data_IF_105896092944
#
_entry.id   IF_105896092944
#
_cell.length_a   1.000
_cell.length_b   1.000
_cell.length_c   1.000
_cell.angle_alpha   90.00
_cell.angle_beta   90.00
_cell.angle_gamma   90.00
#
_symmetry.space_group_name_H-M   'P 1'
#
loop_
_entity.id
_entity.type
_entity.pdbx_description
1 polymer ?
#
# COMPACT_ATOMS: atom_id res chain seq x y z
N UNK A 1 22.36 13.01 13.83
CA UNK A 1 22.00 11.71 14.80
C UNK A 1 21.13 10.67 13.83
N UNK A 2 21.08 9.51 14.17
CA UNK A 2 19.59 8.68 13.36
C UNK A 2 18.75 8.32 14.65
N UNK A 3 17.51 9.32 14.01
CA UNK A 3 16.58 9.54 14.69
C UNK A 3 14.99 8.54 14.13
N UNK A 4 14.19 8.45 14.46
CA UNK A 4 12.77 7.78 14.38
C UNK A 4 12.07 9.06 14.55
N UNK A 5 11.42 9.18 13.55
CA UNK A 5 10.12 9.87 13.46
C UNK A 5 9.13 9.91 13.44
N UNK A 6 8.01 10.52 14.07
CA UNK A 6 6.87 10.20 14.21
C UNK A 6 5.79 9.04 13.58
N UNK A 7 6.02 8.78 12.38
CA UNK A 7 5.67 7.83 11.20
C UNK A 7 6.32 6.83 11.30
N UNK A 8 7.57 6.79 12.23
CA UNK A 8 8.49 5.54 12.47
C UNK A 8 9.33 4.76 11.89
N UNK A 9 9.43 6.14 10.47
CA UNK A 9 10.69 6.10 9.62
C UNK A 9 11.69 6.54 10.29
N UNK A 10 12.90 5.79 9.64
CA UNK A 10 14.74 6.87 9.85
C UNK A 10 14.81 7.99 9.26
N UNK A 11 15.31 8.63 10.18
CA UNK A 11 15.70 9.80 9.70
C UNK A 11 17.45 10.01 10.13
N UNK A 12 18.23 10.33 9.23
CA UNK A 12 19.47 10.68 9.35
C UNK A 12 19.93 12.27 8.90
N UNK A 13 19.65 12.99 9.75
CA UNK A 13 20.16 14.47 10.22
C UNK A 13 19.06 15.56 9.66
N UNK A 14 18.38 14.42 9.56
CA UNK A 14 16.82 15.38 8.77
C UNK A 14 16.17 15.00 7.70
N UNK A 15 17.03 13.83 7.03
CA UNK A 15 17.06 13.55 5.98
C UNK A 15 16.30 11.76 6.05
N UNK A 16 14.93 11.73 5.04
CA UNK A 16 14.50 10.59 5.41
C UNK A 16 15.40 9.77 4.57
N UNK A 17 15.45 8.47 5.33
CA UNK A 17 15.77 7.23 4.36
C UNK A 17 15.17 6.69 3.51
N UNK A 18 16.01 7.02 2.52
CA UNK A 18 15.05 6.34 1.24
C UNK A 18 15.44 4.95 1.02
N UNK A 19 16.50 4.35 1.52
CA UNK A 19 16.69 2.59 1.10
C UNK A 19 17.45 1.98 2.34
N UNK A 20 16.95 1.00 2.75
CA UNK A 20 17.98 -0.05 3.77
C UNK A 20 17.76 -1.21 3.25
N UNK A 21 18.75 -1.82 3.35
CA UNK A 21 19.63 -2.80 3.04
C UNK A 21 20.41 -3.51 4.52
N UNK A 22 20.38 -4.82 4.26
CA UNK A 22 21.00 -5.91 5.52
C UNK A 22 22.11 -7.15 5.01
N UNK A 23 23.49 -6.41 5.18
CA UNK A 23 24.86 -7.06 4.89
C UNK A 23 24.58 -6.51 2.83
N UNK A 24 23.69 -5.56 2.67
CA UNK A 24 24.10 -5.06 1.38
C UNK A 24 23.12 -5.60 0.78
N UNK A 25 22.58 -6.72 1.13
CA UNK A 25 21.05 -6.93 0.37
C UNK A 25 20.06 -6.23 0.44
N UNK A 26 19.05 -6.07 0.08
CA UNK A 26 17.75 -5.37 -0.09
C UNK A 26 16.84 -5.71 0.89
N UNK A 27 16.58 -5.28 2.05
CA UNK A 27 15.16 -5.74 2.78
C UNK A 27 13.93 -5.04 2.34
N UNK A 28 12.83 -5.93 2.21
CA UNK A 28 11.66 -5.56 1.63
C UNK A 28 11.62 -3.92 1.36
N UNK A 29 12.00 -3.92 -0.25
CA UNK A 29 12.37 -2.63 -1.10
C UNK A 29 13.36 -1.18 -0.28
N UNK A 30 13.36 -1.78 1.04
CA UNK A 30 13.93 -0.85 1.60
C UNK A 30 13.15 -0.33 2.61
N UNK A 31 12.48 -0.92 3.33
CA UNK A 31 11.05 -0.47 4.20
C UNK A 31 12.17 -0.60 5.72
N UNK A 32 12.36 1.23 6.26
CA UNK A 32 12.91 1.12 7.32
C UNK A 32 12.17 0.79 8.36
N UNK A 33 10.53 0.96 8.45
CA UNK A 33 9.98 0.53 10.26
C UNK A 33 9.70 -1.33 9.87
N UNK A 34 9.51 -2.04 8.73
CA UNK A 34 9.86 -3.24 9.39
C UNK A 34 11.05 -3.56 9.79
N UNK A 35 12.23 -3.22 9.28
CA UNK A 35 13.76 -3.46 9.41
C UNK A 35 13.60 -3.20 11.48
N UNK A 36 12.99 -2.03 11.47
CA UNK A 36 13.37 -1.37 13.55
C UNK A 36 12.94 -2.22 14.04
N UNK A 37 11.26 -2.71 13.85
CA UNK A 37 10.50 -3.27 14.18
C UNK A 37 10.72 -4.63 14.35
N UNK A 38 11.36 -5.69 13.24
CA UNK A 38 11.60 -7.08 13.09
C UNK A 38 13.38 -7.88 13.28
N UNK A 39 13.89 -6.56 12.94
CA UNK A 39 15.80 -7.19 13.39
C UNK A 39 16.02 -7.36 14.26
N UNK A 40 16.07 -8.31 15.11
CA UNK A 40 17.23 -8.56 16.46
C UNK A 40 17.80 -7.49 16.65
N UNK A 41 18.34 -6.61 17.53
CA UNK A 41 19.02 -5.45 18.16
C UNK A 41 20.50 -6.41 18.41
N UNK A 42 19.96 -7.86 18.89
CA UNK A 42 21.18 -8.71 19.45
C UNK A 42 22.15 -9.18 18.07
N UNK A 43 21.43 -9.17 16.87
CA UNK A 43 22.12 -9.65 15.80
C UNK A 43 22.75 -8.52 14.57
N UNK A 44 22.74 -7.42 15.28
CA UNK A 44 23.16 -6.08 14.77
C UNK A 44 24.64 -5.75 15.43
N UNK A 45 25.43 -5.76 14.64
CA UNK A 45 26.79 -5.28 14.93
C UNK A 45 26.86 -3.69 14.52
N UNK A 46 27.07 -3.25 13.23
CA UNK A 46 26.67 -1.69 12.94
C UNK A 46 25.96 -1.11 12.19
N UNK A 47 25.41 -0.21 11.95
CA UNK A 47 24.96 0.53 10.87
C UNK A 47 25.49 1.57 10.18
N UNK A 48 25.88 1.79 8.69
CA UNK A 48 26.50 1.92 7.59
C UNK A 48 25.88 3.11 7.13
N UNK A 49 25.89 4.49 7.27
CA UNK A 49 24.94 5.00 6.51
C UNK A 49 25.58 5.92 5.62
N UNK A 50 25.01 5.61 4.50
CA UNK A 50 25.72 6.09 2.87
C UNK A 50 25.12 7.29 2.46
N UNK A 51 25.76 8.45 2.49
CA UNK A 51 25.07 9.79 2.13
C UNK A 51 25.21 9.72 0.39
N UNK A 52 24.30 10.62 0.06
CA UNK A 52 24.46 10.90 -1.20
C UNK A 52 24.19 9.42 -1.86
N UNK A 53 23.47 8.92 -1.31
CA UNK A 53 23.09 7.23 -2.21
C UNK A 53 22.83 7.50 -3.46
N UNK A 54 23.42 6.78 -4.43
CA UNK A 54 22.51 6.52 -5.90
C UNK A 54 22.44 4.98 -6.38
N UNK A 55 21.77 4.46 -6.41
CA UNK A 55 21.39 2.70 -6.75
C UNK A 55 21.97 2.96 -8.30
N UNK A 56 22.12 3.94 -9.26
CA UNK A 56 22.30 3.99 -10.65
C UNK A 56 23.59 4.89 -10.73
N UNK A 57 24.63 3.99 -10.48
CA UNK A 57 26.11 4.56 -10.26
C UNK A 57 26.30 5.50 -11.64
N UNK A 58 25.93 5.08 -13.29
CA UNK A 58 26.07 5.92 -14.32
C UNK A 58 25.45 7.46 -14.09
N UNK A 59 24.40 7.49 -13.00
CA UNK A 59 23.94 8.77 -13.06
C UNK A 59 24.22 9.93 -11.77
N UNK A 60 24.89 8.87 -11.13
CA UNK A 60 25.57 10.03 -10.23
C UNK A 60 26.11 11.11 -10.17
N UNK A 61 26.73 11.13 -11.30
CA UNK A 61 27.23 12.54 -11.71
C UNK A 61 26.55 13.89 -12.39
N UNK A 62 25.36 13.47 -12.71
CA UNK A 62 24.42 13.81 -13.42
C UNK A 62 23.11 14.24 -12.68
N UNK A 63 23.42 13.74 -12.04
CA UNK A 63 21.70 13.80 -10.81
C UNK A 63 22.14 14.71 -9.46
N UNK A 64 20.88 15.26 -8.86
CA UNK A 64 21.37 15.30 -7.45
C UNK A 64 20.62 14.76 -6.32
N UNK A 65 21.91 13.73 -5.58
CA UNK A 65 21.56 12.68 -4.80
C UNK A 65 21.95 13.26 -3.38
N UNK A 66 21.75 14.80 -3.56
CA UNK A 66 22.50 15.64 -1.65
C UNK A 66 21.49 14.98 -1.08
N UNK A 67 20.46 14.79 -1.12
CA UNK A 67 19.04 14.69 -0.02
C UNK A 67 18.88 12.61 -0.12
N UNK A 68 19.51 12.00 -0.88
CA UNK A 68 19.41 10.51 -0.78
C UNK A 68 20.62 10.08 0.10
N UNK A 69 19.60 9.41 1.10
CA UNK A 69 20.47 8.56 2.01
C UNK A 69 19.84 7.25 2.22
N UNK A 70 21.16 6.30 2.24
CA UNK A 70 20.72 4.94 2.43
C UNK A 70 21.37 4.04 3.93
N UNK A 71 20.74 3.02 4.11
CA UNK A 71 21.30 2.59 5.38
C UNK A 71 21.48 0.87 5.40
N UNK A 72 22.88 0.70 5.69
CA UNK A 72 22.93 -0.56 5.21
C UNK A 72 23.27 -1.40 7.25
N UNK A 73 22.44 -2.47 7.61
CA UNK A 73 22.63 -3.16 8.80
C UNK A 73 23.41 -4.39 8.30
N UNK A 74 24.85 -3.59 9.42
CA UNK A 74 26.06 -5.16 9.05
C UNK A 74 25.59 -6.10 10.28
N UNK A 75 25.18 -7.54 9.95
CA UNK A 75 25.29 -8.10 11.22
C UNK A 75 26.50 -8.71 12.10
N UNK A 76 26.11 -9.07 12.82
CA UNK A 76 27.43 -9.71 13.61
C UNK A 76 27.69 -11.00 13.00
N UNK A 77 29.44 -10.72 13.48
CA UNK A 77 29.90 -12.15 12.66
C UNK A 77 28.83 -13.60 13.25
N UNK A 78 29.01 -14.75 13.01
CA UNK A 78 28.66 -16.08 13.16
C UNK A 78 26.66 -15.34 13.16
N UNK A 79 26.20 -14.57 12.50
CA UNK A 79 24.66 -14.11 12.01
C UNK A 79 24.79 -14.23 10.69
N UNK A 80 25.43 -15.16 10.04
CA UNK A 80 25.35 -15.66 9.04
C UNK A 80 25.54 -17.06 8.79
N UNK A 81 24.55 -17.54 7.35
CA UNK A 81 24.34 -18.74 7.14
C UNK A 81 24.09 -19.67 7.80
N UNK A 82 23.05 -18.90 8.80
CA UNK A 82 21.89 -20.07 9.62
C UNK A 82 20.77 -19.19 10.06
N UNK A 83 19.81 -19.70 10.07
CA UNK A 83 18.46 -18.99 10.84
C UNK A 83 18.59 -18.50 12.33
N UNK A 84 18.29 -17.11 11.94
CA UNK A 84 17.62 -16.81 13.77
C UNK A 84 16.38 -16.21 13.57
N UNK A 85 16.06 -15.64 14.58
CA UNK A 85 14.75 -15.10 14.88
C UNK A 85 14.35 -15.06 16.31
N UNK A 86 12.67 -14.51 16.67
CA UNK A 86 12.28 -14.99 17.53
C UNK A 86 10.33 -15.82 17.09
N UNK A 87 10.00 -16.32 18.18
CA UNK A 87 8.88 -16.82 18.22
C UNK A 87 7.68 -16.15 19.37
N UNK A 88 6.65 -15.04 19.38
CA UNK A 88 5.80 -15.17 20.37
C UNK A 88 4.82 -15.73 20.26
N UNK A 89 4.34 -16.15 21.55
CA UNK A 89 3.07 -17.12 21.27
C UNK A 89 2.63 -17.05 22.61
N UNK A 90 1.02 -16.63 22.30
CA UNK A 90 0.22 -16.23 23.72
C UNK A 90 -1.41 -16.59 23.69
N UNK A 91 -1.63 -16.75 24.39
CA UNK A 91 -3.13 -17.31 24.59
C UNK A 91 -4.05 -16.67 25.85
N UNK A 92 -5.04 -16.26 26.03
CA UNK A 92 -5.85 -15.70 27.31
C UNK A 92 -7.23 -15.74 26.38
N UNK A 93 -8.07 -15.51 27.25
CA UNK A 93 -10.04 -15.48 27.59
C UNK A 93 -10.13 -14.43 27.68
N UNK A 94 -11.29 -13.57 27.11
CA UNK A 94 -12.44 -12.43 28.37
C UNK A 94 -13.84 -13.12 27.82
N UNK A 95 -14.62 -12.23 28.36
CA UNK A 95 -15.38 -13.00 29.12
C UNK A 95 -16.55 -13.61 27.38
N UNK A 96 -16.58 -12.75 26.14
CA UNK A 96 -16.91 -13.22 25.23
C UNK A 96 -15.98 -14.08 24.19
N UNK A 97 -14.75 -14.11 24.36
CA UNK A 97 -13.57 -14.49 23.31
C UNK A 97 -12.83 -15.22 23.61
N UNK A 98 -12.04 -16.02 22.92
CA UNK A 98 -10.79 -16.60 23.35
C UNK A 98 -9.90 -16.01 22.39
N UNK A 99 -9.09 -15.33 23.08
CA UNK A 99 -7.37 -14.30 22.86
C UNK A 99 -6.54 -15.70 22.20
N UNK A 100 -5.93 -15.13 21.34
CA UNK A 100 -4.63 -15.58 20.88
C UNK A 100 -3.35 -14.87 20.34
N UNK A 101 -2.71 -14.66 20.21
CA UNK A 101 -1.32 -13.87 19.60
C UNK A 101 -0.14 -15.14 19.21
N UNK A 102 0.26 -15.02 17.70
CA UNK A 102 1.51 -15.35 17.10
C UNK A 102 1.85 -14.99 16.47
N UNK A 103 3.18 -14.60 16.76
CA UNK A 103 4.20 -13.73 15.61
C UNK A 103 5.93 -14.15 15.28
N UNK A 104 5.51 -15.43 14.70
CA UNK A 104 6.97 -16.05 14.16
C UNK A 104 7.59 -14.63 13.03
N UNK A 105 9.15 -14.77 13.69
CA UNK A 105 9.98 -13.89 12.74
C UNK A 105 11.07 -14.70 12.66
N UNK A 106 11.60 -15.19 11.42
CA UNK A 106 12.78 -15.89 10.95
C UNK A 106 13.29 -15.21 9.95
N UNK A 107 14.71 -15.34 10.33
CA UNK A 107 15.63 -14.71 9.17
C UNK A 107 16.66 -15.38 8.37
N UNK A 108 17.64 -15.41 7.68
CA UNK A 108 18.56 -16.16 7.28
C UNK A 108 18.81 -15.25 6.62
N UNK A 109 20.84 -15.12 6.41
CA UNK A 109 21.68 -14.50 5.88
C UNK A 109 22.73 -14.77 5.38
N UNK A 110 22.88 -15.78 4.08
CA UNK A 110 24.08 -15.95 2.80
C UNK A 110 24.90 -14.63 2.66
N UNK A 111 25.87 -14.42 2.03
CA UNK A 111 26.60 -13.75 0.54
C UNK A 111 26.04 -13.93 -0.64
N UNK A 112 25.47 -15.01 -0.56
CA UNK A 112 24.54 -15.03 -2.07
C UNK A 112 22.77 -14.81 -2.03
N UNK A 113 22.46 -15.21 -0.62
CA UNK A 113 21.00 -15.15 -0.75
C UNK A 113 20.61 -14.99 0.93
N UNK A 114 19.38 -14.02 0.80
CA UNK A 114 19.11 -13.70 2.13
C UNK A 114 17.53 -14.37 2.01
N UNK A 115 16.58 -15.29 2.85
CA UNK A 115 15.44 -15.01 3.30
C UNK A 115 14.53 -14.41 4.76
N UNK A 116 13.93 -13.92 4.59
CA UNK A 116 13.27 -13.49 5.70
C UNK A 116 11.69 -13.94 5.99
N UNK A 117 11.09 -14.08 6.79
CA UNK A 117 9.49 -14.50 7.07
C UNK A 117 9.33 -13.86 8.46
N UNK A 118 7.94 -13.18 8.85
CA UNK A 118 7.64 -12.62 9.43
C UNK A 118 5.86 -12.78 9.24
N UNK A 119 5.69 -12.92 10.66
CA UNK A 119 4.19 -13.58 10.80
C UNK A 119 4.03 -12.72 11.77
N UNK A 120 2.28 -12.35 12.24
CA UNK A 120 1.28 -11.88 12.66
C UNK A 120 -0.19 -12.53 12.81
N UNK A 121 -0.14 -13.60 13.60
CA UNK A 121 -1.57 -14.23 13.99
C UNK A 121 -2.32 -13.79 15.10
N UNK A 122 -3.56 -12.43 14.96
CA UNK A 122 -3.88 -12.35 16.73
C UNK A 122 -5.40 -11.67 16.04
N UNK A 123 -5.97 -11.41 17.60
CA UNK A 123 -7.16 -11.41 17.51
C UNK A 123 -7.11 -10.33 18.94
N UNK A 124 -5.91 -10.18 19.47
CA UNK A 124 -6.40 -8.79 20.66
C UNK A 124 -6.48 -7.54 20.45
N UNK A 125 -6.77 -7.18 18.98
CA UNK A 125 -6.88 -5.64 18.72
C UNK A 125 -5.34 -5.27 18.42
N UNK A 126 -4.27 -5.84 18.05
CA UNK A 126 -3.32 -5.59 17.41
C UNK A 126 -3.28 -5.43 15.90
N UNK A 127 -2.52 -4.10 15.18
CA UNK A 127 -3.03 -4.12 13.72
C UNK A 127 -1.30 -4.70 13.20
N UNK A 128 -1.24 -5.73 12.65
CA UNK A 128 -0.25 -5.60 12.03
C UNK A 128 0.74 -4.82 10.76
N UNK A 129 -0.30 -4.37 10.18
CA UNK A 129 -0.43 -3.19 8.99
C UNK A 129 -1.00 -2.16 9.11
N UNK A 130 -0.77 -0.94 9.33
CA UNK A 130 -1.28 0.15 9.28
C UNK A 130 -2.02 0.34 7.99
N UNK A 131 -2.42 1.36 7.32
CA UNK A 131 -2.80 1.88 6.15
C UNK A 131 -1.31 2.33 5.50
N UNK A 132 -0.42 3.54 6.55
CA UNK A 132 0.20 3.64 6.07
C UNK A 132 1.64 2.64 5.51
N UNK A 133 1.57 1.96 6.31
CA UNK A 133 2.50 0.78 6.13
C UNK A 133 2.13 0.27 4.50
N UNK A 134 1.38 -0.51 4.53
CA UNK A 134 0.24 -0.94 2.67
C UNK A 134 0.83 0.10 2.09
N UNK A 135 0.89 1.35 2.07
CA UNK A 135 1.16 2.65 1.10
C UNK A 135 2.83 2.52 1.02
N UNK A 136 3.58 2.74 2.17
CA UNK A 136 5.07 2.49 1.73
C UNK A 136 5.32 1.08 1.12
N UNK A 137 4.61 -0.04 1.16
CA UNK A 137 4.89 -1.03 0.29
C UNK A 137 4.43 -1.05 -0.86
N UNK A 138 3.55 -0.19 -1.30
CA UNK A 138 2.61 -0.31 -2.48
C UNK A 138 3.31 1.04 -3.33
N UNK A 139 4.29 1.83 -2.55
CA UNK A 139 4.63 3.20 -3.04
C UNK A 139 6.33 3.19 -3.45
N UNK A 140 6.77 1.83 -3.50
CA UNK A 140 8.17 1.89 -3.63
C UNK A 140 8.46 2.11 -5.18
N UNK A 141 7.22 2.59 -6.18
CA UNK A 141 7.69 2.95 -7.19
C UNK A 141 8.31 4.18 -7.41
N UNK A 142 9.56 4.49 -7.33
CA UNK A 142 10.14 5.76 -7.86
C UNK A 142 9.28 6.24 -8.68
N UNK A 143 8.36 7.40 -8.64
CA UNK A 143 8.18 8.53 -9.97
C UNK A 143 9.15 8.53 -10.64
N UNK A 144 9.47 8.12 -11.98
CA UNK A 144 10.56 9.06 -12.91
C UNK A 144 11.54 9.83 -12.49
N UNK A 145 12.46 10.22 -11.22
CA UNK A 145 12.89 11.51 -10.60
C UNK A 145 13.07 12.59 -11.56
N UNK A 146 11.89 13.49 -11.96
CA UNK A 146 12.03 14.91 -12.69
C UNK A 146 10.50 15.22 -12.88
N UNK A 147 10.00 16.19 -12.19
CA UNK A 147 8.36 16.71 -13.15
C UNK A 147 8.21 16.63 -14.19
N UNK A 148 7.68 15.46 -14.44
CA UNK A 148 6.61 14.51 -15.12
C UNK A 148 5.43 14.58 -14.29
N UNK A 149 4.69 15.24 -14.56
CA UNK A 149 3.34 15.85 -13.59
C UNK A 149 2.50 14.13 -13.87
N UNK A 150 2.93 13.63 -13.92
CA UNK A 150 1.82 12.53 -13.92
C UNK A 150 2.52 11.41 -12.25
N UNK A 151 2.08 12.02 -10.87
CA UNK A 151 2.40 10.63 -9.65
C UNK A 151 1.04 10.19 -10.07
N UNK A 152 1.19 8.62 -10.29
CA UNK A 152 0.39 7.57 -10.28
C UNK A 152 -0.05 7.42 -8.30
N UNK A 153 -0.78 8.45 -8.16
CA UNK A 153 -1.26 8.29 -6.54
C UNK A 153 -2.16 6.53 -6.74
N UNK A 154 -1.72 5.71 -6.23
CA UNK A 154 -1.79 4.67 -5.60
C UNK A 154 -2.71 4.57 -4.36
N UNK A 155 -3.36 5.93 -3.94
CA UNK A 155 -2.93 5.73 -2.65
C UNK A 155 -4.48 6.25 -1.89
N UNK A 156 -5.03 6.12 -2.98
CA UNK A 156 -6.95 6.73 -2.54
C UNK A 156 -7.89 5.88 -3.04
N UNK A 157 -7.84 4.48 -3.45
CA UNK A 157 -8.98 3.99 -3.84
C UNK A 157 -8.86 2.42 -3.56
N UNK A 158 -9.65 2.15 -2.96
CA UNK A 158 -9.68 0.77 -2.53
C UNK A 158 -9.24 0.06 -0.88
N UNK A 159 -8.42 1.17 -0.28
CA UNK A 159 -8.26 1.18 1.10
C UNK A 159 -8.92 1.80 2.14
N UNK A 160 -10.04 2.09 1.99
CA UNK A 160 -10.63 2.94 2.91
C UNK A 160 -11.88 2.28 4.23
N UNK A 161 -11.21 0.72 4.12
CA UNK A 161 -12.21 -0.30 5.21
C UNK A 161 -11.47 -0.35 6.67
N UNK A 162 -10.21 0.08 6.07
CA UNK A 162 -8.94 -0.12 7.28
C UNK A 162 -8.72 0.42 8.53
N UNK A 163 -10.01 1.55 8.34
CA UNK A 163 -9.73 3.00 9.42
C UNK A 163 -10.57 3.59 10.62
N UNK A 164 -11.48 2.43 11.10
CA UNK A 164 -12.48 3.12 11.97
C UNK A 164 -11.69 2.15 13.12
N UNK A 165 -10.38 2.22 13.69
CA UNK A 165 -9.85 1.05 14.80
C UNK A 165 -10.27 1.62 15.93
N UNK A 166 -11.13 3.13 16.11
CA UNK A 166 -11.26 3.84 17.19
C UNK A 166 -12.65 3.30 18.03
N UNK A 167 -13.65 3.03 16.63
CA UNK A 167 -15.13 2.17 17.54
C UNK A 167 -15.05 0.67 17.33
N UNK A 168 -13.63 0.29 17.21
CA UNK A 168 -14.11 -1.05 16.91
C UNK A 168 -13.84 -2.08 18.16
N UNK A 169 -15.29 -3.11 17.80
CA UNK A 169 -15.64 -4.01 19.16
C UNK A 169 -14.41 -5.39 19.17
N UNK A 170 -13.86 -5.61 17.81
CA UNK A 170 -13.25 -6.33 17.54
C UNK A 170 -12.41 -6.45 16.54
N UNK A 171 -10.97 -7.29 16.24
CA UNK A 171 -10.00 -7.08 15.52
C UNK A 171 -9.57 -8.34 15.30
N UNK A 172 -9.71 -9.08 14.07
CA UNK A 172 -8.75 -10.10 13.71
C UNK A 172 -8.00 -9.79 13.02
N UNK A 173 -6.64 -10.25 13.27
CA UNK A 173 -5.44 -9.59 11.88
C UNK A 173 -4.80 -11.03 11.81
N UNK A 174 -4.43 -11.27 9.95
CA UNK A 174 -3.55 -12.11 9.89
C UNK A 174 -2.68 -12.00 8.61
N UNK A 175 -1.22 -11.68 9.78
CA UNK A 175 -0.39 -11.37 8.55
C UNK A 175 0.85 -12.66 8.08
N UNK A 176 0.80 -12.84 6.74
CA UNK A 176 2.13 -13.56 6.65
C UNK A 176 3.38 -12.55 5.56
N UNK A 177 4.19 -12.64 5.43
CA UNK A 177 5.17 -11.71 4.84
C UNK A 177 6.43 -12.57 4.39
N UNK A 178 6.64 -13.02 3.85
CA UNK A 178 8.64 -13.28 3.16
C UNK A 178 9.14 -12.46 1.85
N UNK A 179 10.14 -12.19 2.04
CA UNK A 179 11.12 -11.77 1.49
C UNK A 179 12.92 -12.12 1.24
N UNK A 180 12.88 -12.43 -0.64
CA UNK A 180 13.76 -12.94 -0.61
C UNK A 180 14.89 -11.88 -0.90
N UNK A 181 16.37 -12.32 -1.42
CA UNK A 181 16.99 -11.87 -2.37
C UNK A 181 17.91 -12.85 -2.25
N UNK A 182 19.00 -12.91 -3.82
CA UNK A 182 19.82 -13.51 -4.08
C UNK A 182 19.64 -13.26 -5.94
N UNK A 183 21.25 -13.39 -4.93
CA UNK A 183 22.82 -12.56 -6.60
C UNK A 183 23.75 -13.78 -6.70
N UNK A 184 23.06 -14.73 -7.86
CA UNK A 184 23.97 -15.50 -8.30
C UNK A 184 25.10 -15.60 -8.88
N UNK A 185 25.34 -14.27 -9.18
CA UNK A 185 27.09 -13.55 -10.01
C UNK A 185 26.85 -12.01 -9.14
N UNK A 186 28.04 -11.44 -9.82
CA UNK A 186 28.30 -10.55 -9.23
C UNK A 186 27.59 -9.12 -10.26
N UNK A 187 26.74 -9.50 -11.42
CA UNK A 187 26.45 -8.80 -12.27
C UNK A 187 24.76 -9.37 -12.71
N UNK A 188 24.12 -10.20 -11.94
CA UNK A 188 22.64 -10.10 -11.41
C UNK A 188 22.47 -10.29 -9.91
N UNK A 189 21.61 -9.24 -9.84
CA UNK A 189 20.75 -9.02 -8.32
C UNK A 189 19.29 -9.47 -8.59
N UNK A 190 18.79 -10.65 -7.76
CA UNK A 190 17.30 -11.07 -7.96
C UNK A 190 16.65 -10.42 -6.73
N UNK A 191 15.64 -9.72 -6.27
CA UNK A 191 14.92 -9.50 -5.10
C UNK A 191 13.71 -9.78 -5.43
N UNK A 192 12.60 -9.51 -3.90
CA UNK A 192 11.48 -9.96 -3.90
C UNK A 192 10.88 -10.09 -2.75
N UNK A 193 9.41 -9.54 -2.64
CA UNK A 193 8.26 -10.07 -0.96
C UNK A 193 7.22 -10.32 -1.77
N UNK A 194 6.65 -10.89 -0.48
CA UNK A 194 5.28 -11.56 -0.81
C UNK A 194 4.77 -11.05 0.02
N UNK A 195 3.48 -10.08 0.63
CA UNK A 195 2.83 -9.66 1.93
C UNK A 195 1.38 -10.54 1.46
N UNK A 196 0.85 -11.04 2.45
CA UNK A 196 -0.93 -11.84 2.73
C UNK A 196 -1.55 -10.85 4.08
N UNK A 197 -1.93 -10.27 3.71
CA UNK A 197 -2.96 -9.64 5.22
C UNK A 197 -4.30 -9.91 4.97
N UNK A 198 -4.92 -10.26 6.13
CA UNK A 198 -6.38 -10.81 6.31
C UNK A 198 -6.52 -10.06 7.50
N UNK A 199 -7.07 -9.04 7.39
CA UNK A 199 -8.46 -8.31 8.62
C UNK A 199 -9.64 -8.48 8.52
N UNK A 200 -10.05 -9.00 9.45
CA UNK A 200 -12.00 -8.32 10.16
C UNK A 200 -11.58 -7.67 10.99
N UNK A 201 -12.83 -6.71 11.23
CA UNK A 201 -13.30 -5.54 12.01
C UNK A 201 -14.45 -5.34 12.38
N UNK A 202 -14.86 -6.10 13.74
CA UNK A 202 -16.34 -5.27 13.97
C UNK A 202 -16.52 -4.02 14.85
N UNK A 203 -17.17 -3.18 14.13
CA UNK A 203 -17.17 -1.49 14.95
C UNK A 203 -18.73 -1.84 15.67
N UNK A 204 -19.21 -0.69 16.46
CA UNK A 204 -20.12 -0.27 16.68
C UNK A 204 -20.25 1.32 17.04
N UNK A 205 -20.96 2.00 16.43
CA UNK A 205 -20.95 3.59 16.79
C UNK A 205 -22.67 4.30 16.98
N UNK A 206 -22.68 4.86 17.99
CA UNK A 206 -24.25 5.42 18.82
C UNK A 206 -23.57 6.86 18.17
N UNK A 207 -24.40 7.58 17.73
CA UNK A 207 -24.37 8.92 17.62
C UNK A 207 -26.23 9.71 18.24
N UNK A 208 -25.85 10.82 18.33
CA UNK A 208 -27.01 11.65 18.64
C UNK A 208 -26.89 12.94 18.14
N UNK A 209 -27.51 13.80 17.32
CA UNK A 209 -27.41 15.01 16.45
C UNK A 209 -28.76 15.98 17.13
N UNK A 210 -28.34 16.55 17.80
CA UNK A 210 -29.32 17.97 17.99
C UNK A 210 -29.26 19.12 17.40
N UNK A 211 -30.64 19.54 16.33
CA UNK A 211 -30.51 21.05 15.93
C UNK A 211 -30.91 21.95 16.90
N UNK A 212 -29.92 22.75 16.83
CA UNK A 212 -29.92 24.37 18.07
C UNK A 212 -30.89 25.30 17.53
N UNK A 213 -31.76 25.36 16.16
CA UNK A 213 -31.89 25.82 15.95
C UNK A 213 -33.67 25.18 15.27
N UNK A 214 -34.37 25.50 16.24
CA UNK A 214 -35.73 25.05 16.49
C UNK A 214 -36.89 25.36 14.65
N UNK A 215 -36.62 26.58 14.23
CA UNK A 215 -37.13 26.77 13.24
C UNK A 215 -37.19 26.46 11.82
N UNK A 216 -35.92 25.32 11.99
CA UNK A 216 -35.48 24.77 10.79
C UNK A 216 -36.72 23.39 10.64
N UNK A 217 -37.56 22.85 11.84
CA UNK A 217 -38.31 21.94 11.77
C UNK A 217 -37.91 21.06 11.37
N UNK A 218 -36.27 20.29 12.03
CA UNK A 218 -35.60 19.13 11.64
C UNK A 218 -35.32 18.34 13.26
N UNK A 219 -36.50 16.99 13.28
CA UNK A 219 -36.01 16.42 14.61
C UNK A 219 -34.61 16.11 15.29
N UNK A 220 -34.49 15.93 16.53
CA UNK A 220 -33.33 15.22 16.94
C UNK A 220 -33.09 13.54 16.10
N UNK A 221 -32.06 13.28 16.01
CA UNK A 221 -32.02 12.29 15.40
C UNK A 221 -30.68 11.53 16.41
N UNK A 222 -31.18 10.11 16.62
CA UNK A 222 -30.20 9.62 17.35
C UNK A 222 -30.11 8.16 16.35
N UNK A 223 -28.59 7.96 15.61
CA UNK A 223 -28.36 6.74 15.17
C UNK A 223 -27.18 5.68 15.33
N UNK A 224 -27.70 4.38 15.29
CA UNK A 224 -26.82 3.18 15.80
C UNK A 224 -26.51 2.50 14.67
N UNK A 225 -25.39 2.43 14.75
CA UNK A 225 -24.78 1.55 12.92
C UNK A 225 -23.48 0.63 13.90
N UNK A 226 -23.90 -0.62 12.90
CA UNK A 226 -22.92 -1.73 12.96
C UNK A 226 -22.36 -2.07 12.02
N UNK A 227 -21.38 -2.18 11.69
CA UNK A 227 -19.95 -2.44 10.52
C UNK A 227 -19.62 -4.16 10.93
N UNK A 228 -19.64 -4.46 9.92
CA UNK A 228 -18.52 -5.85 9.67
C UNK A 228 -17.58 -5.94 8.68
N UNK A 229 -16.08 -5.09 8.88
CA UNK A 229 -15.42 -5.37 7.54
C UNK A 229 -14.58 -6.36 7.25
N UNK A 230 -14.52 -7.08 5.99
CA UNK A 230 -13.07 -7.89 6.11
C UNK A 230 -12.38 -7.32 4.90
N UNK A 231 -11.49 -7.33 4.83
CA UNK A 231 -10.08 -7.12 4.02
C UNK A 231 -9.40 -8.35 3.94
N UNK A 232 -8.55 -8.74 2.49
CA UNK A 232 -7.85 -9.57 1.91
C UNK A 232 -7.28 -9.16 1.22
N UNK A 233 -5.76 -8.90 1.23
CA UNK A 233 -4.74 -8.39 0.98
C UNK A 233 -3.89 -9.02 0.15
N UNK A 234 -3.06 -8.92 -0.91
CA UNK A 234 -1.72 -9.71 -1.70
C UNK A 234 -0.99 -8.60 -1.82
N UNK A 235 0.20 -8.39 -1.42
CA UNK A 235 1.33 -7.97 -2.90
C UNK A 235 2.32 -8.50 -2.72
N UNK A 236 2.57 -8.97 -4.02
CA UNK A 236 3.85 -9.01 -4.78
C UNK A 236 5.23 -8.18 -5.77
N UNK A 237 6.01 -8.30 -5.24
CA UNK A 237 7.25 -7.51 -6.12
C UNK A 237 8.30 -8.33 -6.24
N UNK A 238 8.84 -8.25 -7.40
CA UNK A 238 9.81 -9.05 -8.24
C UNK A 238 10.96 -7.57 -8.89
N UNK A 239 12.20 -8.07 -8.26
CA UNK A 239 12.94 -7.07 -8.82
C UNK A 239 14.08 -7.54 -9.62
N UNK A 240 14.86 -7.13 -10.79
CA UNK A 240 16.17 -8.01 -10.89
C UNK A 240 16.93 -6.62 -11.16
N UNK A 241 18.11 -6.53 -10.89
CA UNK A 241 18.85 -5.80 -11.70
C UNK A 241 20.51 -6.28 -12.52
N UNK A 242 20.48 -6.22 -13.58
CA UNK A 242 21.66 -7.10 -14.33
C UNK A 242 22.66 -5.57 -14.97
N UNK A 243 23.82 -5.79 -13.88
CA UNK A 243 24.86 -4.98 -14.54
C UNK A 243 26.20 -6.02 -14.94
N UNK A 244 25.81 -6.52 -16.43
CA UNK A 244 27.08 -7.09 -16.99
C UNK A 244 28.46 -6.41 -16.80
N UNK A 245 28.60 -5.35 -16.88
CA UNK A 245 30.17 -4.66 -16.91
C UNK A 245 29.72 -2.73 -16.41
N UNK A 246 30.67 -2.44 -16.14
CA UNK A 246 29.90 -0.63 -15.89
C UNK A 246 29.38 0.45 -16.70
N UNK A 247 29.58 -0.03 -18.03
CA UNK A 247 28.70 0.64 -19.05
C UNK A 247 27.24 0.45 -19.51
N UNK A 248 26.62 -1.01 -18.50
CA UNK A 248 25.69 -1.32 -18.97
C UNK A 248 24.24 -1.54 -17.56
N UNK A 249 23.38 -0.71 -17.34
CA UNK A 249 22.68 -1.67 -16.30
C UNK A 249 21.09 -1.59 -16.66
N UNK A 250 20.58 -3.12 -16.45
CA UNK A 250 19.24 -3.09 -16.70
C UNK A 250 18.59 -3.00 -15.84
N UNK A 251 17.73 -2.46 -14.96
CA UNK A 251 16.85 -2.98 -13.82
C UNK A 251 15.28 -3.53 -13.80
N UNK A 252 14.56 -4.29 -13.70
CA UNK A 252 13.41 -4.51 -13.81
C UNK A 252 12.41 -4.50 -12.69
N UNK A 253 11.76 -3.89 -12.36
CA UNK A 253 10.48 -4.23 -10.97
C UNK A 253 9.23 -4.55 -11.75
N UNK A 254 8.97 -5.64 -11.30
CA UNK A 254 7.31 -5.72 -11.42
C UNK A 254 6.61 -5.92 -9.60
N UNK A 255 5.48 -5.04 -9.40
CA UNK A 255 4.63 -4.81 -8.32
C UNK A 255 3.01 -5.30 -8.85
N UNK A 256 2.65 -6.84 -8.58
CA UNK A 256 0.72 -7.00 -8.39
C UNK A 256 1.15 -6.76 -7.24
N UNK A 257 -0.75 -6.26 -7.10
CA UNK A 257 -1.85 -6.20 -5.87
C UNK A 257 -3.14 -6.82 -6.20
N UNK A 258 -3.48 -7.42 -4.83
CA UNK A 258 -5.19 -8.18 -5.45
C UNK A 258 -5.70 -7.70 -4.19
N UNK A 259 -6.51 -7.10 -4.18
CA UNK A 259 -7.71 -7.66 -2.40
C UNK A 259 -8.99 -7.90 -3.06
N UNK A 260 -9.68 -8.51 -1.40
CA UNK A 260 -10.92 -8.97 -1.36
C UNK A 260 -11.30 -8.05 -0.56
N UNK A 261 -11.85 -7.04 -0.28
CA UNK A 261 -12.42 -5.72 0.62
C UNK A 261 -14.40 -5.94 0.43
N UNK A 262 -14.63 -6.54 1.76
CA UNK A 262 -16.29 -6.62 2.03
C UNK A 262 -16.43 -5.65 3.08
N UNK A 263 -17.29 -5.32 2.99
CA UNK A 263 -18.24 -4.42 3.99
C UNK A 263 -19.80 -4.68 4.29
N UNK A 264 -20.47 -5.13 5.54
CA UNK A 264 -21.51 -5.28 5.77
C UNK A 264 -22.00 -3.74 6.87
N UNK A 265 -23.10 -3.09 6.59
CA UNK A 265 -23.75 -2.57 7.50
C UNK A 265 -24.68 -2.60 8.19
N UNK A 266 -25.36 -2.33 9.14
CA UNK A 266 -26.14 -2.24 9.20
C UNK A 266 -26.41 -0.72 10.27
N UNK A 267 -27.77 -0.03 10.09
CA UNK A 267 -27.69 0.87 10.63
C UNK A 267 -29.40 1.40 10.73
N UNK A 268 -29.61 1.94 12.15
CA UNK A 268 -30.62 2.88 12.50
C UNK A 268 -30.58 3.73 12.30
N UNK A 269 -31.99 5.04 12.09
CA UNK A 269 -32.15 5.94 12.51
C UNK A 269 -33.45 6.37 12.98
N UNK A 270 -33.52 7.32 14.22
CA UNK A 270 -34.63 7.64 14.72
C UNK A 270 -35.64 8.99 13.39
N UNK A 271 -35.00 8.48 11.89
CA UNK A 271 -35.42 10.03 11.17
C UNK A 271 -35.67 9.45 10.12
N UNK A 272 -35.07 8.29 9.61
CA UNK A 272 -34.58 7.58 8.40
C UNK A 272 -35.35 6.10 8.29
N UNK A 273 -34.88 5.41 9.37
CA UNK A 273 -35.61 4.05 9.86
C UNK A 273 -34.16 2.79 9.74
N UNK A 274 -34.25 2.03 9.32
CA UNK A 274 -32.90 1.01 9.29
C UNK A 274 -32.63 0.72 7.71
N UNK A 275 -31.52 0.54 7.37
CA UNK A 275 -30.84 0.44 6.29
C UNK A 275 -29.87 -0.19 6.48
N UNK A 276 -29.55 -1.38 5.49
CA UNK A 276 -28.53 -2.15 5.38
C UNK A 276 -27.99 -1.80 4.17
N UNK A 277 -26.70 -1.65 4.41
CA UNK A 277 -25.77 -1.73 3.31
C UNK A 277 -24.36 -2.86 2.88
N UNK A 278 -24.24 -3.07 1.71
CA UNK A 278 -23.25 -4.09 1.54
C UNK A 278 -22.34 -2.99 0.53
N UNK A 279 -20.69 -3.38 0.58
CA UNK A 279 -19.95 -3.01 -0.06
C UNK A 279 -19.27 -4.18 -0.01
N UNK A 280 -18.63 -4.28 -1.89
CA UNK A 280 -17.60 -5.32 -2.18
C UNK A 280 -16.66 -4.64 -3.36
N UNK A 281 -15.98 -4.55 -3.73
CA UNK A 281 -14.57 -4.84 -4.40
C UNK A 281 -13.21 -5.36 -4.10
N UNK A 282 -13.19 -5.63 -5.84
CA UNK A 282 -12.28 -6.96 -5.73
C UNK A 282 -11.03 -6.22 -6.94
N UNK A 283 -10.27 -5.32 -6.85
CA UNK A 283 -9.43 -4.58 -7.57
C UNK A 283 -7.83 -5.34 -7.66
N UNK A 284 -7.50 -5.29 -8.46
CA UNK A 284 -6.24 -5.95 -9.07
C UNK A 284 -5.55 -4.68 -9.42
N UNK A 285 -4.09 -4.57 -9.43
CA UNK A 285 -2.96 -3.39 -10.82
C UNK A 285 -1.75 -4.49 -10.29
N UNK A 286 -1.67 -4.41 -11.80
CA UNK A 286 -0.06 -4.70 -11.96
C UNK A 286 1.03 -3.04 -12.30
N UNK A 287 2.19 -2.97 -11.85
CA UNK A 287 3.04 -2.13 -11.94
C UNK A 287 4.11 -2.70 -12.62
N UNK A 288 4.48 -2.30 -13.65
CA UNK A 288 5.96 -2.68 -14.06
C UNK A 288 7.10 -1.38 -14.46
N UNK A 289 8.42 -1.67 -14.07
CA UNK A 289 9.01 -0.86 -14.68
C UNK A 289 10.19 -1.15 -15.22
N UNK A 290 10.96 -0.80 -15.97
CA UNK A 290 11.57 -1.21 -16.85
C UNK A 290 12.73 0.24 -17.26
N UNK A 291 14.46 0.05 -16.47
CA UNK A 291 15.00 1.22 -16.65
C UNK A 291 16.58 0.62 -17.53
N UNK A 292 16.42 1.17 -18.02
CA UNK A 292 17.94 0.70 -19.02
C UNK A 292 18.77 1.97 -19.47
N UNK A 293 20.41 1.71 -18.58
CA UNK A 293 21.45 2.69 -18.52
C UNK A 293 22.10 2.40 -19.18
N UNK A 294 23.03 3.24 -20.44
CA UNK A 294 24.18 2.69 -21.09
C UNK A 294 25.14 4.01 -21.21
N UNK A 295 26.15 3.76 -20.86
CA UNK A 295 27.36 4.85 -20.41
C UNK A 295 28.33 3.94 -22.21
N UNK A 296 28.19 5.19 -23.18
CA UNK A 296 29.05 5.28 -24.15
C UNK A 296 30.48 5.33 -23.98
N UNK A 297 30.50 6.60 -23.26
CA UNK A 297 31.88 6.75 -22.49
C UNK A 297 31.74 7.87 -21.67
N UNK A 298 32.48 8.63 -21.14
CA UNK A 298 32.54 9.40 -19.78
C UNK A 298 31.72 11.12 -20.12
N UNK A 299 31.35 10.91 -21.26
CA UNK A 299 31.34 12.06 -21.47
C UNK A 299 29.60 11.87 -22.20
N UNK A 300 28.92 10.63 -22.34
CA UNK A 300 27.47 10.80 -23.19
C UNK A 300 26.91 9.12 -22.55
N UNK A 301 25.67 9.91 -21.92
CA UNK A 301 24.97 8.41 -21.59
C UNK A 301 23.75 8.86 -21.56
N UNK A 302 22.92 7.23 -21.64
CA UNK A 302 21.50 7.24 -22.26
C UNK A 302 20.90 6.61 -20.87
N UNK A 303 19.71 6.78 -20.90
CA UNK A 303 19.25 6.75 -19.82
C UNK A 303 17.06 5.82 -20.67
N UNK A 304 16.93 4.94 -20.57
CA UNK A 304 15.87 4.60 -21.03
C UNK A 304 15.03 4.36 -20.09
N UNK A 305 13.73 4.57 -19.72
CA UNK A 305 12.73 4.66 -18.60
C UNK A 305 11.56 4.24 -19.16
N UNK A 306 10.87 3.12 -18.80
CA UNK A 306 9.41 3.18 -19.02
C UNK A 306 8.96 2.13 -18.02
N UNK A 307 7.17 2.88 -17.62
CA UNK A 307 6.65 2.51 -16.82
C UNK A 307 5.35 2.18 -17.28
N UNK A 308 4.84 1.06 -16.85
CA UNK A 308 3.61 0.43 -17.51
C UNK A 308 2.45 -0.36 -16.24
N UNK A 309 1.33 0.29 -16.31
CA UNK A 309 0.41 0.41 -14.86
C UNK A 309 -0.97 -0.36 -15.52
N UNK A 310 -1.29 -0.94 -15.11
CA UNK A 310 -2.77 -1.86 -15.09
C UNK A 310 -3.64 -2.28 -14.07
N UNK A 311 -4.39 -1.23 -13.98
CA UNK A 311 -5.68 -1.62 -13.26
C UNK A 311 -6.78 -1.73 -13.10
N UNK A 312 -7.74 -2.72 -12.71
CA UNK A 312 -8.94 -2.80 -12.84
C UNK A 312 -9.62 -3.15 -11.24
N UNK A 313 -10.76 -2.45 -11.10
CA UNK A 313 -11.59 -2.14 -10.09
C UNK A 313 -13.25 -2.31 -10.27
N UNK A 314 -13.60 -3.18 -9.91
CA UNK A 314 -15.04 -3.65 -10.03
C UNK A 314 -16.00 -3.05 -8.73
N UNK A 315 -16.12 -1.90 -7.92
CA UNK A 315 -16.89 -2.01 -6.70
C UNK A 315 -18.19 -2.24 -7.10
N UNK A 316 -19.07 -2.87 -6.22
CA UNK A 316 -20.18 -3.12 -6.01
C UNK A 316 -21.22 -2.30 -4.87
N UNK A 317 -22.10 -1.67 -4.91
CA UNK A 317 -22.81 -1.35 -3.75
C UNK A 317 -24.06 -1.92 -3.37
N UNK A 318 -24.54 -2.04 -2.86
CA UNK A 318 -26.09 -2.73 -2.19
C UNK A 318 -26.47 -1.98 -0.99
N UNK A 319 -27.58 -0.90 -0.98
CA UNK A 319 -28.31 -0.67 -0.09
C UNK A 319 -29.91 -0.67 0.12
N UNK A 320 -30.34 -1.22 1.24
CA UNK A 320 -31.73 -1.38 1.18
C UNK A 320 -32.26 -0.87 2.46
N UNK A 321 -33.33 0.36 2.20
CA UNK A 321 -33.69 0.85 2.94
C UNK A 321 -35.19 0.84 3.43
N UNK A 322 -35.21 0.71 4.66
CA UNK A 322 -36.96 0.44 4.72
C UNK A 322 -37.73 1.69 4.30
N UNK A 323 -38.93 1.47 3.62
CA UNK A 323 -40.49 2.10 2.75
C UNK A 323 -41.15 1.24 3.59
N UNK A 324 -42.27 2.57 3.99
CA UNK A 324 -43.95 2.13 4.27
C UNK A 324 -44.55 2.95 2.84
N UNK A 325 -45.05 2.06 2.22
CA UNK A 325 -45.83 2.68 1.00
C UNK A 325 -46.89 3.08 1.54
N UNK A 326 -47.64 3.15 2.47
CA UNK A 326 -48.86 3.76 3.20
C UNK A 326 -48.51 5.05 3.75
N UNK A 327 -47.28 5.03 4.26
CA UNK A 327 -47.06 6.59 4.58
C UNK A 327 -46.76 7.57 3.90
N UNK A 328 -47.03 8.52 2.98
CA UNK A 328 -47.10 9.45 1.99
C UNK A 328 -45.89 10.20 2.82
N UNK A 329 -45.42 10.41 4.09
CA UNK A 329 -44.56 11.24 4.82
C UNK A 329 -43.12 11.57 4.83
N UNK A 330 -42.74 10.06 3.87
CA UNK A 330 -41.65 9.03 4.01
C UNK A 330 -40.75 10.21 3.38
N UNK A 331 -39.77 10.57 4.12
CA UNK A 331 -38.40 11.09 3.62
C UNK A 331 -37.84 11.00 2.38
N UNK A 332 -37.97 9.93 2.02
CA UNK A 332 -37.17 9.21 0.99
C UNK A 332 -38.02 9.59 -0.58
N UNK A 333 -39.58 9.31 -0.46
CA UNK A 333 -40.51 8.95 -1.22
C UNK A 333 -40.55 10.34 -2.39
N UNK A 334 -40.07 11.25 -2.23
CA UNK A 334 -39.96 12.00 -3.03
C UNK A 334 -38.88 12.13 -4.25
N UNK A 335 -37.23 11.75 -3.48
CA UNK A 335 -36.08 11.66 -4.30
C UNK A 335 -36.30 10.47 -4.77
N UNK A 336 -37.19 9.38 -4.82
CA UNK A 336 -37.73 8.07 -5.40
C UNK A 336 -38.06 7.98 -6.69
N UNK A 337 -39.31 8.81 -6.24
CA UNK A 337 -39.85 9.64 -7.46
C UNK A 337 -38.94 10.27 -8.37
N UNK A 338 -38.79 11.16 -7.82
CA UNK A 338 -37.76 12.08 -9.35
C UNK A 338 -36.39 10.86 -9.84
N UNK A 339 -35.89 9.96 -8.70
CA UNK A 339 -35.66 8.87 -9.63
C UNK A 339 -35.60 7.71 -10.36
N UNK A 340 -37.22 7.90 -10.62
CA UNK A 340 -37.97 6.72 -11.28
C UNK A 340 -37.90 5.59 -10.42
N UNK A 341 -37.69 5.38 -9.17
CA UNK A 341 -37.80 4.41 -8.24
C UNK A 341 -39.44 3.48 -8.12
N UNK A 342 -39.57 2.09 -7.85
CA UNK A 342 -40.84 1.97 -7.83
C UNK A 342 -41.10 1.82 -5.90
N UNK A 343 -42.01 3.09 -5.65
CA UNK A 343 -42.05 3.00 -4.63
C UNK A 343 -43.53 2.66 -4.08
N UNK A 344 -43.86 1.61 -4.38
CA UNK A 344 -44.94 0.50 -4.02
C UNK A 344 -44.32 -0.72 -3.36
N UNK A 345 -43.18 -0.60 -3.24
CA UNK A 345 -42.30 -1.28 -2.20
C UNK A 345 -42.28 -1.27 -0.79
N UNK A 346 -41.68 -2.41 0.35
CA UNK A 346 -41.87 -1.91 1.27
C UNK A 346 -40.25 -1.52 1.52
N UNK A 347 -39.98 -1.54 0.96
CA UNK A 347 -38.35 -0.80 0.82
C UNK A 347 -37.58 -0.87 -0.27
N UNK A 348 -36.60 0.28 0.07
CA UNK A 348 -35.96 0.58 -1.27
C UNK A 348 -34.86 -0.16 -2.05
N UNK A 349 -34.84 -1.48 -2.34
CA UNK A 349 -33.02 -2.19 -2.49
C UNK A 349 -32.52 -1.48 -3.85
N UNK A 350 -31.20 -0.75 -3.49
CA UNK A 350 -30.78 -0.54 -4.90
C UNK A 350 -29.21 -1.04 -4.71
N UNK A 351 -28.92 -1.12 -6.00
CA UNK A 351 -27.60 -1.47 -5.94
C UNK A 351 -27.03 -0.68 -7.60
N UNK A 352 -25.82 -0.46 -7.35
CA UNK A 352 -24.85 -0.09 -8.14
C UNK A 352 -23.48 -0.93 -8.48
N UNK A 353 -23.48 -1.15 -9.50
CA UNK A 353 -21.91 -2.19 -10.03
C UNK A 353 -21.36 -0.19 -10.79
N UNK A 354 -20.32 -0.52 -10.37
CA UNK A 354 -19.41 0.19 -11.25
C UNK A 354 -18.10 -0.63 -11.94
N UNK A 355 -17.45 -0.40 -12.82
CA UNK A 355 -16.24 -0.98 -13.20
C UNK A 355 -15.18 0.67 -14.45
N UNK A 356 -14.20 0.18 -13.28
CA UNK A 356 -12.78 1.26 -13.79
C UNK A 356 -11.83 0.17 -14.21
N UNK A 357 -11.29 0.74 -15.42
CA UNK A 357 -9.96 -0.31 -15.42
C UNK A 357 -9.33 1.11 -16.60
N UNK A 358 -7.55 0.84 -15.99
CA UNK A 358 -7.00 2.25 -16.43
C UNK A 358 -6.13 0.97 -17.15
N UNK A 359 -5.28 1.76 -18.04
CA UNK A 359 -4.07 1.22 -18.81
C UNK A 359 -3.43 2.02 -19.40
N UNK A 360 -1.99 2.61 -18.75
CA UNK A 360 -1.22 3.49 -19.04
C UNK A 360 0.30 3.05 -19.31
N UNK A 361 0.54 3.69 -20.18
CA UNK A 361 2.16 3.62 -20.66
C UNK A 361 2.98 4.48 -20.38
N UNK A 362 3.90 4.97 -19.95
CA UNK A 362 5.05 6.13 -19.48
C UNK A 362 6.53 5.83 -20.09
N UNK A 363 6.75 6.36 -20.96
CA UNK A 363 8.05 6.07 -21.73
C UNK A 363 9.09 7.11 -22.00
N UNK A 364 9.98 7.08 -21.65
CA UNK A 364 11.06 8.38 -21.86
C UNK A 364 12.67 7.89 -22.16
N UNK A 365 13.51 8.49 -22.98
CA UNK A 365 14.48 8.65 -23.07
C UNK A 365 15.28 9.58 -22.77
N UNK A 366 16.55 9.23 -21.69
CA UNK A 366 17.26 10.71 -21.53
C UNK A 366 18.52 10.65 -21.92
N UNK A 367 18.94 11.66 -22.89
CA UNK A 367 20.45 11.18 -23.08
C UNK A 367 21.20 12.86 -22.50
N UNK A 368 22.43 12.06 -21.88
CA UNK A 368 22.85 13.12 -21.10
C UNK A 368 24.68 13.22 -21.58
N UNK A 369 24.84 14.76 -21.93
CA UNK A 369 26.08 14.98 -22.63
C UNK A 369 26.92 16.19 -21.43
N UNK A 370 27.99 15.55 -20.39
CA UNK A 370 28.47 15.99 -19.41
C UNK A 370 29.71 17.05 -20.28
N UNK A 371 29.35 17.87 -20.48
CA UNK A 371 30.18 19.20 -21.17
C UNK A 371 31.56 19.53 -20.25
N UNK A 372 31.72 19.66 -18.87
CA UNK A 372 32.73 19.50 -18.10
C UNK A 372 32.27 19.14 -16.83
N UNK A 373 33.08 19.96 -15.93
CA UNK A 373 32.80 19.05 -14.58
C UNK A 373 31.79 19.79 -13.84
N UNK A 374 31.13 21.12 -14.01
CA UNK A 374 30.21 21.68 -13.74
C UNK A 374 28.63 21.94 -14.33
N UNK A 375 29.09 21.32 -15.53
CA UNK A 375 28.00 21.45 -16.94
C UNK A 375 27.54 20.35 -17.21
N UNK A 376 26.09 20.22 -18.02
CA UNK A 376 26.34 18.77 -18.66
C UNK A 376 24.33 19.08 -19.17
N UNK A 377 24.36 19.08 -20.76
CA UNK A 377 23.21 19.08 -21.61
C UNK A 377 22.24 17.86 -21.36
N UNK A 378 21.17 17.99 -20.87
CA UNK A 378 20.32 16.80 -21.31
C UNK A 378 18.62 16.66 -22.10
N UNK A 379 18.74 16.29 -22.93
CA UNK A 379 17.56 15.75 -23.89
C UNK A 379 16.44 14.82 -23.80
N UNK A 380 15.42 14.89 -23.19
CA UNK A 380 14.80 14.05 -23.06
C UNK A 380 13.61 14.05 -24.08
N UNK A 381 13.33 12.71 -24.45
CA UNK A 381 11.96 12.23 -25.55
C UNK A 381 11.12 11.29 -24.78
N UNK A 382 9.97 11.37 -24.53
CA UNK A 382 9.03 10.74 -23.57
C UNK A 382 8.16 10.53 -24.21
N UNK A 383 6.84 9.62 -24.09
CA UNK A 383 5.83 9.33 -24.71
C UNK A 383 4.78 9.00 -23.22
N UNK A 384 3.62 9.71 -23.29
CA UNK A 384 1.93 8.95 -22.39
C UNK A 384 1.52 8.26 -23.43
N UNK A 385 0.78 7.52 -22.68
CA UNK A 385 -0.44 6.50 -23.55
C UNK A 385 -1.22 6.57 -22.24
N UNK A 386 -2.40 6.84 -22.15
CA UNK A 386 -3.53 6.22 -21.33
C UNK A 386 -4.68 6.01 -21.71
N UNK A 387 -5.46 4.86 -21.18
CA UNK A 387 -6.58 4.49 -21.85
C UNK A 387 -7.82 4.34 -20.38
N UNK A 388 -8.22 4.80 -20.12
CA UNK A 388 -9.31 4.45 -18.76
C UNK A 388 -10.52 4.26 -19.63
N UNK A 389 -11.26 3.24 -19.34
CA UNK A 389 -12.70 2.94 -19.12
C UNK A 389 -13.20 3.23 -17.90
N UNK A 390 -15.04 3.63 -17.92
CA UNK A 390 -15.20 3.52 -16.87
C UNK A 390 -17.05 3.47 -17.30
N UNK A 391 -17.52 2.41 -16.38
CA UNK A 391 -18.68 2.04 -16.97
C UNK A 391 -19.26 2.11 -15.12
N UNK A 392 -21.07 2.61 -15.12
CA UNK A 392 -21.35 2.71 -14.12
C UNK A 392 -23.05 2.12 -14.10
N UNK A 393 -23.71 1.44 -13.22
CA UNK A 393 -24.82 1.14 -13.36
C UNK A 393 -25.72 1.11 -12.43
N UNK A 394 -26.63 2.03 -11.92
CA UNK A 394 -27.80 1.79 -10.48
C UNK A 394 -28.63 1.44 -11.26
N UNK A 395 -29.35 0.50 -10.36
CA UNK A 395 -30.55 -0.51 -10.48
C UNK A 395 -31.50 -0.33 -9.32
N UNK A 396 -32.99 -0.67 -9.15
CA UNK A 396 -33.48 -1.40 -8.31
C UNK A 396 -33.80 -2.77 -8.96
N UNK A 397 -33.96 -3.72 -7.35
CA UNK A 397 -33.89 -5.36 -7.47
C UNK A 397 -35.30 -5.20 -7.42
#
# INVERSE_FOLDING_TARGET
GVEINEDGQIEVEGKVVNKLMVNGKDFFDGDTKLATQNIPSKAVDKIQVLRNYSEVGQLRSVTNNSDNVALNIKLREGKENFWFGDITAGAGASPDNELYILQPKLFYYSPKYSLNFIGDLNNTGEVALTRRDIRNFGGGFRAPSRDSGTSLNLGDNGLNFLTNEANALEIENKLATGNFSYSPTQALDLSGFLIYNSSRVLSRETSFIRYTDPSLGIPDEATEQSSRERSNQALLKLSASYQPNFNNQLDYDVLARVSDDRQNQDAFSSVIGTTTQFDEVTPYSINQNLNYYYTLNEDHIFAFEAQHLLRNEDPFYNAVLENDPDDGSDAFDNTARELGLDTTQTAYNLGQDRRIKSNQLDAKLDYYNILNTKSNLNLTLGVILSRQEFDSRIFQF
#
